data_IF_144025301620
#
_entry.id   IF_144025301620
#
_cell.length_a   1.000
_cell.length_b   1.000
_cell.length_c   1.000
_cell.angle_alpha   90.00
_cell.angle_beta   90.00
_cell.angle_gamma   90.00
#
_symmetry.space_group_name_H-M   'P 1'
#
loop_
_entity.id
_entity.type
_entity.pdbx_description
1 polymer ?
#
# COMPACT_ATOMS: atom_id res chain seq x y z
N UNK A 1 1.63 9.83 -12.74
CA UNK A 1 1.99 8.53 -12.29
C UNK A 1 2.50 8.27 -11.25
N UNK A 2 1.64 7.18 -10.42
CA UNK A 2 2.15 7.21 -8.45
C UNK A 2 3.69 7.61 -8.22
N UNK A 3 4.20 7.75 -7.19
CA UNK A 3 5.63 8.02 -6.78
C UNK A 3 5.81 6.81 -5.52
N UNK A 4 4.39 6.11 -5.32
CA UNK A 4 4.52 4.75 -4.16
C UNK A 4 3.62 4.73 -4.04
N UNK A 5 3.96 3.45 -3.57
CA UNK A 5 2.65 2.66 -3.63
C UNK A 5 1.40 2.93 -2.87
N UNK A 6 0.22 2.97 -2.98
CA UNK A 6 -1.03 4.06 -2.20
C UNK A 6 -1.56 3.22 -1.02
N UNK A 7 -1.25 2.01 -0.40
CA UNK A 7 -1.08 1.28 0.83
C UNK A 7 0.02 0.89 0.77
N UNK A 8 0.05 0.96 2.22
CA UNK A 8 1.68 0.41 2.63
C UNK A 8 1.84 -1.07 2.11
N UNK A 9 3.06 -1.08 1.66
CA UNK A 9 3.86 -2.21 1.32
C UNK A 9 5.71 -2.25 1.27
N UNK A 10 5.84 -3.52 1.77
CA UNK A 10 7.53 -3.53 2.43
C UNK A 10 8.10 -3.51 1.08
N UNK A 11 9.23 -3.08 0.75
CA UNK A 11 10.10 -3.60 -0.14
C UNK A 11 9.59 -2.62 -1.44
N UNK A 12 8.39 -1.74 -1.17
CA UNK A 12 7.87 -1.55 -2.94
C UNK A 12 8.98 -0.76 -3.64
N UNK A 13 9.24 -0.22 -4.23
CA UNK A 13 10.57 0.06 -5.43
C UNK A 13 10.00 1.31 -5.92
N UNK A 14 9.60 2.33 -4.92
CA UNK A 14 9.82 3.52 -5.06
C UNK A 14 10.68 4.41 -5.71
N UNK A 15 12.08 4.08 -5.20
CA UNK A 15 13.24 4.24 -5.10
C UNK A 15 13.62 4.22 -6.71
N UNK A 16 13.55 3.09 -7.15
CA UNK A 16 13.76 2.92 -8.12
C UNK A 16 13.29 3.08 -9.64
N UNK A 17 12.13 3.62 -9.42
CA UNK A 17 11.32 4.06 -10.53
C UNK A 17 11.93 4.87 -11.70
N UNK A 18 12.77 6.04 -10.98
CA UNK A 18 13.48 6.69 -12.09
C UNK A 18 14.61 5.80 -13.28
N UNK A 19 15.42 4.41 -12.66
CA UNK A 19 16.42 3.74 -13.31
C UNK A 19 15.27 3.13 -14.17
N UNK A 20 13.92 2.48 -13.82
CA UNK A 20 13.15 1.42 -14.30
C UNK A 20 12.54 2.35 -15.55
N UNK A 21 11.91 3.70 -15.60
CA UNK A 21 12.04 4.41 -16.72
C UNK A 21 12.96 4.54 -17.65
N UNK A 22 14.12 5.15 -17.08
CA UNK A 22 14.41 5.29 -18.40
C UNK A 22 15.24 3.97 -18.39
N UNK A 23 14.95 2.65 -18.42
CA UNK A 23 15.45 1.26 -19.23
C UNK A 23 13.76 0.34 -19.99
N UNK A 24 12.65 1.20 -19.65
CA UNK A 24 11.58 1.51 -20.19
C UNK A 24 11.67 1.80 -21.65
N UNK A 25 12.79 3.02 -21.78
CA UNK A 25 12.57 3.82 -22.73
C UNK A 25 13.86 3.67 -23.58
N UNK A 26 14.28 2.96 -22.90
CA UNK A 26 15.61 2.97 -23.80
C UNK A 26 15.55 1.48 -24.54
N UNK A 27 14.29 0.31 -23.81
CA UNK A 27 14.39 -0.65 -24.60
C UNK A 27 13.09 -1.33 -25.50
N UNK A 28 12.00 -0.13 -25.13
CA UNK A 28 11.03 -0.05 -25.80
C UNK A 28 10.82 1.13 -26.34
N UNK A 29 10.45 0.77 -28.28
CA UNK A 29 9.87 2.29 -28.88
C UNK A 29 8.40 2.94 -28.76
N UNK A 30 8.55 4.36 -28.39
CA UNK A 30 7.24 4.71 -28.59
C UNK A 30 6.53 4.38 -27.67
N UNK A 31 5.28 4.03 -27.65
CA UNK A 31 4.26 3.84 -26.55
C UNK A 31 4.09 2.04 -26.42
N UNK A 32 4.86 1.18 -26.96
CA UNK A 32 5.05 0.16 -26.52
C UNK A 32 4.37 -0.66 -27.21
N UNK A 33 3.60 -0.73 -28.32
CA UNK A 33 2.98 -1.45 -29.83
C UNK A 33 3.45 -2.74 -29.76
N UNK A 34 2.59 -4.29 -29.41
CA UNK A 34 3.32 -5.46 -30.10
C UNK A 34 4.00 -5.90 -28.63
N UNK A 35 4.35 -4.92 -27.73
CA UNK A 35 4.93 -5.87 -26.31
C UNK A 35 4.08 -5.89 -25.70
N UNK A 36 4.84 -7.19 -24.73
CA UNK A 36 4.31 -7.77 -23.54
C UNK A 36 5.42 -7.33 -22.16
N UNK A 37 4.79 -7.00 -20.80
CA UNK A 37 5.97 -6.95 -20.16
C UNK A 37 4.90 -7.64 -18.87
N UNK A 38 6.05 -8.51 -18.56
CA UNK A 38 5.29 -9.33 -17.53
C UNK A 38 5.96 -9.31 -15.86
N UNK A 39 5.49 -8.90 -15.18
CA UNK A 39 5.85 -8.74 -13.44
C UNK A 39 5.65 -9.63 -12.81
N UNK A 40 6.86 -10.62 -12.29
CA UNK A 40 6.18 -11.66 -11.97
C UNK A 40 6.11 -12.03 -10.61
N UNK A 41 7.00 -10.82 -9.65
CA UNK A 41 6.64 -10.24 -8.36
C UNK A 41 6.32 -9.07 -8.24
N UNK A 42 5.11 -8.68 -8.62
CA UNK A 42 4.79 -7.31 -8.60
C UNK A 42 4.75 -6.27 -6.99
N UNK A 43 4.34 -7.15 -6.42
CA UNK A 43 4.40 -6.95 -5.12
C UNK A 43 2.90 -5.95 -4.88
N UNK A 44 2.99 -4.37 -4.68
CA UNK A 44 2.88 -3.60 -4.70
C UNK A 44 2.02 -2.77 -6.21
N UNK A 45 2.70 -3.64 -7.01
CA UNK A 45 1.98 -3.20 -7.93
C UNK A 45 2.55 -1.97 -8.56
N UNK A 46 3.58 -1.16 -8.13
CA UNK A 46 4.30 0.31 -8.55
C UNK A 46 4.80 0.09 -9.89
N UNK A 47 5.65 -0.80 -9.92
CA UNK A 47 6.36 -0.63 -11.40
C UNK A 47 5.19 -1.71 -12.47
N UNK A 48 4.83 -2.32 -12.22
CA UNK A 48 3.47 -2.37 -13.09
C UNK A 48 2.72 -1.41 -13.87
N UNK A 49 2.15 -0.57 -12.77
CA UNK A 49 1.39 0.43 -13.05
C UNK A 49 2.08 1.79 -13.89
N UNK A 50 3.58 2.01 -13.46
CA UNK A 50 4.58 2.97 -13.61
C UNK A 50 4.70 2.51 -15.75
N UNK A 51 5.20 1.12 -15.49
CA UNK A 51 4.94 0.34 -17.03
C UNK A 51 4.07 0.47 -17.80
N UNK A 52 2.60 0.69 -17.09
CA UNK A 52 1.59 0.83 -17.92
C UNK A 52 1.30 2.41 -18.33
N UNK A 53 1.63 3.35 -17.59
CA UNK A 53 1.69 4.63 -17.86
C UNK A 53 2.46 5.16 -18.36
N UNK A 54 4.15 4.58 -18.86
CA UNK A 54 5.18 4.88 -19.62
C UNK A 54 4.62 4.31 -20.80
N UNK A 55 4.20 3.32 -21.00
CA UNK A 55 3.82 2.58 -22.56
C UNK A 55 2.70 1.99 -22.47
N UNK A 56 1.57 3.29 -22.97
CA UNK A 56 0.45 2.73 -22.36
C UNK A 56 0.10 1.82 -23.43
N UNK A 57 0.56 0.95 -24.92
CA UNK A 57 0.12 0.78 -25.74
C UNK A 57 0.97 -1.20 -25.42
N UNK A 58 1.33 -1.44 -24.38
CA UNK A 58 2.00 -2.25 -24.10
C UNK A 58 0.97 -3.35 -23.13
N UNK A 59 0.65 -4.40 -23.20
CA UNK A 59 0.08 -4.96 -22.17
C UNK A 59 1.12 -5.73 -21.08
N UNK A 60 0.80 -5.16 -20.05
CA UNK A 60 1.08 -5.02 -18.99
C UNK A 60 0.90 -6.80 -17.93
N UNK A 61 0.87 -7.66 -17.72
CA UNK A 61 0.55 -8.55 -16.87
C UNK A 61 1.32 -8.29 -15.17
N UNK A 62 0.11 -8.29 -14.75
CA UNK A 62 1.18 -7.94 -12.72
C UNK A 62 0.25 -9.37 -12.11
N UNK A 63 1.60 -10.37 -11.78
CA UNK A 63 1.22 -11.14 -10.40
C UNK A 63 1.43 -10.85 -9.65
N UNK A 64 0.14 -10.96 -8.63
CA UNK A 64 0.24 -10.32 -6.84
C UNK A 64 -0.25 -11.81 -6.30
N UNK A 65 1.06 -12.33 -5.69
CA UNK A 65 1.06 -12.78 -4.34
C UNK A 65 0.71 -13.19 -3.09
N UNK A 66 0.77 -11.49 -3.43
CA UNK A 66 0.52 -11.03 -1.70
C UNK A 66 -0.42 -10.66 -1.09
N UNK A 67 -1.25 -10.43 -2.11
CA UNK A 67 -3.09 -9.83 -1.97
C UNK A 67 -3.58 -9.06 -2.11
N UNK A 68 -2.34 -7.63 -2.95
CA UNK A 68 -2.41 -6.06 -2.91
C UNK A 68 -3.60 -5.70 -3.57
N UNK A 69 -3.61 -6.39 -5.09
CA UNK A 69 -4.82 -6.34 -5.54
C UNK A 69 -6.07 -6.22 -4.54
N UNK A 70 -6.78 -6.79 -3.50
CA UNK A 70 -7.57 -7.10 -2.70
C UNK A 70 -7.77 -5.79 -1.78
N UNK A 71 -6.58 -5.81 -1.51
CA UNK A 71 -6.55 -4.65 -0.61
C UNK A 71 -6.86 -3.25 -0.83
N UNK A 72 -6.40 -3.21 -1.98
CA UNK A 72 -6.66 -1.46 -3.26
C UNK A 72 -8.06 -1.86 -3.35
N UNK A 73 -8.94 -2.70 -3.51
CA UNK A 73 -10.69 -2.93 -4.05
C UNK A 73 -11.22 -3.04 -2.73
N UNK A 74 -10.56 -2.71 -1.40
CA UNK A 74 -11.02 -2.24 -0.60
C UNK A 74 -10.20 -1.06 -0.01
N UNK A 75 -9.84 -0.26 -0.67
CA UNK A 75 -9.42 1.18 -0.16
C UNK A 75 -10.28 1.79 0.42
N UNK A 76 -11.45 1.99 0.02
CA UNK A 76 -12.39 3.28 0.98
C UNK A 76 -12.57 2.27 2.59
N UNK A 77 -12.65 1.20 3.05
CA UNK A 77 -13.01 0.95 3.91
C UNK A 77 -11.51 1.30 4.68
N UNK A 78 -10.86 1.01 3.95
CA UNK A 78 -9.04 1.24 5.02
C UNK A 78 -9.20 2.95 5.16
N UNK A 79 -9.52 3.53 4.42
CA UNK A 79 -9.70 5.32 4.77
C UNK A 79 -10.88 5.50 5.39
N UNK A 80 -11.89 4.53 5.50
CA UNK A 80 -12.74 5.10 6.12
C UNK A 80 -12.56 4.69 8.24
N UNK A 81 -11.56 3.36 8.19
CA UNK A 81 -10.76 3.03 9.06
C UNK A 81 -9.34 3.91 9.67
N UNK A 82 -9.17 4.13 8.90
CA UNK A 82 -8.10 5.28 8.79
C UNK A 82 -8.79 6.61 9.74
N UNK A 83 -10.00 7.31 9.29
CA UNK A 83 -10.47 8.36 9.20
C UNK A 83 -11.07 8.35 10.67
N UNK A 84 -11.78 7.45 11.33
CA UNK A 84 -12.09 6.99 12.63
C UNK A 84 -10.70 6.91 13.61
N UNK A 85 -9.58 5.82 13.37
CA UNK A 85 -8.68 6.09 14.17
C UNK A 85 -8.06 7.36 14.17
N UNK A 86 -7.73 8.10 13.46
CA UNK A 86 -7.58 9.80 13.57
C UNK A 86 -8.13 10.55 14.14
N UNK A 87 -9.95 10.71 14.35
CA UNK A 87 -10.24 11.61 15.01
C UNK A 87 -10.11 10.58 16.84
N UNK A 88 -10.00 9.35 17.04
CA UNK A 88 -10.26 9.44 18.47
C UNK A 88 -8.24 9.60 18.67
N UNK A 89 -7.59 9.42 17.85
CA UNK A 89 -6.57 9.68 18.59
C UNK A 89 -5.64 11.29 18.40
N UNK A 90 -6.53 11.82 17.88
CA UNK A 90 -6.12 12.88 17.45
C UNK A 90 -5.40 13.82 17.52
N UNK A 91 -4.90 15.42 17.50
CA UNK A 91 -3.66 15.92 18.03
C UNK A 91 -2.95 15.12 19.38
N UNK A 92 -3.68 14.81 20.16
CA UNK A 92 -3.48 14.09 21.66
C UNK A 92 -2.17 13.88 21.89
N UNK A 93 -1.53 13.03 20.77
CA UNK A 93 -0.24 12.18 21.15
C UNK A 93 0.98 12.45 19.97
N UNK A 94 1.85 13.36 20.73
CA UNK A 94 3.20 13.27 19.46
C UNK A 94 3.03 11.87 18.84
N UNK A 95 3.70 12.33 17.84
CA UNK A 95 4.15 11.46 17.04
C UNK A 95 5.45 10.50 17.38
N UNK A 96 5.41 8.85 16.87
CA UNK A 96 6.36 8.02 17.97
C UNK A 96 6.13 8.11 19.30
N UNK A 97 5.03 8.46 19.91
CA UNK A 97 4.61 8.46 21.60
C UNK A 97 3.41 7.38 21.44
N UNK A 98 4.14 6.09 22.78
CA UNK A 98 3.35 5.03 23.15
C UNK A 98 1.85 6.16 23.23
N UNK A 99 0.72 5.47 23.02
CA UNK A 99 -0.39 5.73 23.57
C UNK A 99 -1.19 5.25 24.85
N UNK A 100 -1.73 5.86 25.28
CA UNK A 100 -2.36 6.41 26.99
C UNK A 100 -3.14 4.81 26.51
N UNK A 101 -3.30 3.95 27.80
CA UNK A 101 -4.07 2.85 28.11
C UNK A 101 -5.12 3.34 27.21
N UNK A 102 -6.03 4.41 27.72
CA UNK A 102 -7.55 4.73 27.31
C UNK A 102 -7.13 4.58 25.99
N UNK A 103 -7.01 5.22 25.31
CA UNK A 103 -6.45 5.47 24.08
C UNK A 103 -6.67 4.45 22.80
N UNK A 104 -5.14 3.27 23.67
CA UNK A 104 -4.79 2.35 23.02
C UNK A 104 -6.50 1.28 23.08
N UNK A 105 -7.17 1.73 24.07
CA UNK A 105 -8.53 0.37 24.57
C UNK A 105 -9.65 0.98 23.47
N UNK A 106 -9.79 2.58 23.16
CA UNK A 106 -10.43 2.84 22.08
C UNK A 106 -9.81 2.81 20.68
N UNK A 107 -9.10 2.67 20.48
CA UNK A 107 -8.75 2.31 18.94
C UNK A 107 -8.54 0.98 18.85
N UNK A 108 -8.75 -0.01 19.67
CA UNK A 108 -8.74 -1.50 19.73
C UNK A 108 -10.06 -1.53 19.48
N UNK A 109 -11.43 -0.81 20.19
CA UNK A 109 -12.88 -0.89 19.83
C UNK A 109 -13.27 -0.37 18.95
N UNK A 110 -12.40 0.31 18.25
CA UNK A 110 -13.19 1.01 17.13
C UNK A 110 -12.57 0.03 15.68
N UNK A 111 -11.50 -0.76 15.59
CA UNK A 111 -11.06 -1.95 14.94
C UNK A 111 -11.79 -3.15 14.96
N UNK A 112 -12.18 -3.25 16.03
CA UNK A 112 -12.91 -4.85 16.49
C UNK A 112 -14.60 -4.36 16.16
N UNK A 113 -15.08 -3.00 16.53
CA UNK A 113 -16.26 -2.59 15.72
C UNK A 113 -16.73 -2.30 14.33
N UNK A 114 -15.38 -2.24 13.43
CA UNK A 114 -15.29 -1.74 12.59
C UNK A 114 -15.90 -2.74 11.71
N UNK A 115 -17.49 -2.26 10.80
CA UNK A 115 -18.11 -3.61 10.34
C UNK A 115 -17.49 -3.71 8.31
N UNK A 116 -16.45 -3.02 8.10
CA UNK A 116 -15.84 -3.01 6.82
C UNK A 116 -14.67 -3.85 6.70
N UNK A 117 -13.79 -3.85 6.01
CA UNK A 117 -12.76 -4.35 5.95
C UNK A 117 -11.42 -3.61 6.20
N UNK A 118 -10.80 -4.76 7.21
CA UNK A 118 -9.62 -4.45 8.13
C UNK A 118 -8.49 -5.26 7.30
N UNK A 119 -7.87 -3.78 6.59
CA UNK A 119 -6.21 -4.24 6.03
C UNK A 119 -5.25 -4.04 7.80
N UNK A 120 -5.03 -5.09 7.97
CA UNK A 120 -3.36 -5.62 9.03
C UNK A 120 -2.58 -4.95 8.57
N UNK A 121 -2.06 -5.01 7.23
CA UNK A 121 -0.89 -4.33 7.21
C UNK A 121 -0.86 -2.71 7.26
N UNK A 122 -2.11 -2.11 7.07
CA UNK A 122 -2.59 -0.98 7.30
C UNK A 122 -2.14 -0.59 8.56
N UNK A 123 -2.94 -1.62 9.27
CA UNK A 123 -2.97 -1.00 10.89
C UNK A 123 -1.46 -1.02 11.72
N UNK A 124 -0.92 -2.39 11.45
CA UNK A 124 0.51 -2.76 11.45
C UNK A 124 1.20 -1.30 11.28
N UNK A 125 1.44 -0.83 10.33
CA UNK A 125 1.95 0.67 9.71
C UNK A 125 1.82 1.67 10.21
N UNK A 126 0.68 2.11 11.02
CA UNK A 126 -0.13 3.05 11.29
C UNK A 126 -0.21 3.27 13.49
N UNK A 127 -0.04 2.02 13.81
CA UNK A 127 0.04 2.02 15.37
C UNK A 127 1.19 1.15 16.08
N UNK A 128 2.04 0.29 15.36
CA UNK A 128 3.11 -0.32 15.36
C UNK A 128 4.25 0.91 15.32
N UNK A 129 4.93 0.16 16.23
CA UNK A 129 6.63 1.15 15.85
C UNK A 129 7.17 0.48 14.33
N UNK A 130 7.98 1.66 13.65
CA UNK A 130 8.58 1.47 12.88
C UNK A 130 9.47 -0.27 12.50
N UNK A 131 8.28 -0.98 12.04
CA UNK A 131 9.90 -2.00 11.30
C UNK A 131 8.82 -2.95 11.92
N UNK A 132 7.44 -2.97 12.56
CA UNK A 132 7.10 -4.18 13.29
C UNK A 132 5.94 -4.42 12.11
N UNK A 133 5.35 -6.22 12.76
CA UNK A 133 4.56 -6.91 11.99
C UNK A 133 3.93 -7.49 13.19
N UNK A 134 2.79 -7.85 12.32
CA UNK A 134 1.72 -9.08 13.44
C UNK A 134 1.14 -9.89 12.21
N UNK A 135 0.88 -11.22 12.62
CA UNK A 135 0.42 -12.18 12.37
C UNK A 135 -1.34 -12.12 11.79
N UNK A 136 -2.18 -11.78 12.59
CA UNK A 136 -3.24 -11.45 13.32
C UNK A 136 -3.51 -10.45 13.66
N UNK A 137 -4.77 -9.65 13.70
CA UNK A 137 -5.73 -8.53 14.03
C UNK A 137 -6.08 -8.78 15.84
N UNK A 138 -5.97 -9.53 16.25
CA UNK A 138 -5.85 -9.89 17.67
C UNK A 138 -4.52 -10.24 18.48
N UNK A 139 -3.19 -9.89 18.02
CA UNK A 139 -1.69 -9.65 18.44
C UNK A 139 -1.71 -7.99 18.74
#
# INVERSE_FOLDING_TARGET
>A
MFKQAPLPFVGQKRMFLKHFETVLNENIEGDGEGWTIIDTFGGSGLLSHAAKRIKPKARVIYNDFDGYAERLANIDDINALRTKLYAAVGNTTPKNKKLSKQLQAECIRIIQEFGGYKDLNSLASWLLFSGQQVATIDE
#
